data_IF_308175920831
#
_entry.id   IF_308175920831
#
_cell.length_a   1.000
_cell.length_b   1.000
_cell.length_c   1.000
_cell.angle_alpha   90.00
_cell.angle_beta   90.00
_cell.angle_gamma   90.00
#
_symmetry.space_group_name_H-M   'P 1'
#
loop_
_entity.id
_entity.type
_entity.pdbx_description
1 polymer ?
#
# COMPACT_ATOMS: atom_id res chain seq x y z
N UNK A 1 -1.10 8.66 16.58
CA UNK A 1 -0.47 7.60 16.18
C UNK A 1 -0.28 7.66 14.77
N UNK A 2 0.87 6.94 14.35
CA UNK A 2 1.14 7.59 13.41
C UNK A 2 1.33 5.47 12.82
N UNK A 3 0.98 5.12 11.41
CA UNK A 3 1.58 3.71 11.24
C UNK A 3 2.46 3.78 9.78
N UNK A 4 3.64 2.49 9.84
CA UNK A 4 4.25 2.50 8.72
C UNK A 4 3.67 1.52 7.94
N UNK A 5 3.78 2.23 6.46
CA UNK A 5 3.30 1.01 5.53
C UNK A 5 4.66 0.62 4.60
N UNK A 6 4.19 -0.27 4.28
CA UNK A 6 5.48 -0.90 2.93
C UNK A 6 4.76 -1.89 2.30
N UNK A 7 4.56 -1.14 0.74
CA UNK A 7 4.68 -1.91 -0.11
C UNK A 7 5.45 -2.50 -0.81
N UNK A 8 4.97 -3.41 -1.28
CA UNK A 8 6.01 -4.09 -2.80
C UNK A 8 4.64 -4.23 -4.07
N UNK A 9 5.42 -3.70 -5.47
CA UNK A 9 4.70 -3.90 -5.94
C UNK A 9 5.31 -4.11 -7.45
N UNK A 10 4.59 -4.90 -8.51
CA UNK A 10 5.29 -4.90 -10.02
C UNK A 10 4.79 -3.89 -10.92
N UNK A 11 5.49 -2.84 -11.12
CA UNK A 11 5.23 -2.15 -12.27
C UNK A 11 6.51 -2.07 -13.43
N UNK A 12 6.07 -2.32 -14.83
CA UNK A 12 6.74 -2.71 -15.86
C UNK A 12 7.82 -3.46 -16.03
N UNK A 13 7.60 -5.03 -15.22
CA UNK A 13 8.62 -6.01 -15.01
C UNK A 13 9.65 -5.86 -13.46
N UNK A 14 9.45 -4.83 -12.94
CA UNK A 14 10.34 -4.20 -12.14
C UNK A 14 9.63 -4.43 -10.49
N UNK A 15 10.13 -5.25 -9.47
CA UNK A 15 10.31 -4.98 -8.31
C UNK A 15 10.13 -3.62 -8.06
N UNK A 16 9.40 -3.30 -7.03
CA UNK A 16 8.99 -2.13 -6.41
C UNK A 16 8.60 -1.94 -4.94
N UNK A 17 9.86 -2.02 -3.96
CA UNK A 17 9.08 -1.31 -2.54
C UNK A 17 9.20 -0.40 -2.19
N UNK A 18 8.44 0.27 -1.65
CA UNK A 18 8.01 1.47 -1.42
C UNK A 18 7.35 1.49 0.78
N UNK A 19 8.23 2.56 1.04
CA UNK A 19 8.18 2.81 2.76
C UNK A 19 7.62 4.21 3.20
N UNK A 20 6.79 4.49 3.68
CA UNK A 20 6.10 5.63 4.31
C UNK A 20 5.33 5.54 5.82
N UNK A 21 5.95 6.73 6.40
CA UNK A 21 5.03 6.80 8.04
C UNK A 21 3.40 7.36 7.70
N UNK A 22 2.42 7.22 7.61
CA UNK A 22 1.22 7.61 7.79
C UNK A 22 0.94 8.29 9.14
N UNK A 23 -0.01 9.34 9.20
CA UNK A 23 -1.34 9.30 10.59
C UNK A 23 -2.28 8.48 10.28
N UNK A 24 -2.92 8.09 11.55
CA UNK A 24 -4.38 7.64 11.07
C UNK A 24 -5.25 8.83 11.35
N UNK A 25 -5.50 9.70 11.24
CA UNK A 25 -6.26 10.90 11.64
C UNK A 25 -8.02 10.59 11.60
N UNK A 26 -8.32 9.38 12.40
CA UNK A 26 -8.99 8.67 12.76
C UNK A 26 -9.94 7.88 11.80
N UNK A 27 -9.08 7.68 10.57
CA UNK A 27 -9.11 6.69 9.56
C UNK A 27 -8.61 5.01 10.01
N UNK A 28 -9.23 4.05 9.68
CA UNK A 28 -8.45 2.39 10.23
C UNK A 28 -7.36 2.40 9.51
N UNK A 29 -6.32 1.82 9.82
CA UNK A 29 -4.84 1.25 9.15
C UNK A 29 -4.91 1.00 7.90
N UNK A 30 -6.23 0.23 7.24
CA UNK A 30 -5.94 -0.59 6.13
C UNK A 30 -6.57 0.85 5.00
N UNK A 31 -7.25 1.71 5.39
CA UNK A 31 -8.20 2.53 4.87
C UNK A 31 -7.21 3.59 4.56
N UNK A 32 -5.90 3.69 5.72
CA UNK A 32 -4.87 4.85 4.82
C UNK A 32 -3.47 4.15 4.17
N UNK A 33 -3.69 2.55 4.11
CA UNK A 33 -3.06 1.73 3.24
C UNK A 33 -3.32 1.80 2.14
N UNK A 34 -4.87 1.54 2.08
CA UNK A 34 -5.25 0.98 0.40
C UNK A 34 -5.59 2.88 0.01
N UNK A 35 -5.47 4.02 0.79
CA UNK A 35 -5.21 4.88 -0.11
C UNK A 35 -4.20 5.24 -0.58
N UNK A 36 -3.20 4.98 0.30
CA UNK A 36 -1.69 5.17 -0.53
C UNK A 36 -1.74 4.45 -1.43
N UNK A 37 -2.05 3.02 -1.52
CA UNK A 37 -1.98 2.06 -2.63
C UNK A 37 -2.50 2.69 -3.79
N UNK A 38 -4.20 3.03 -3.77
CA UNK A 38 -4.17 4.19 -4.80
C UNK A 38 -4.04 5.06 -5.26
N UNK A 39 -3.18 5.89 -4.37
CA UNK A 39 -2.35 7.15 -5.04
C UNK A 39 -1.16 6.41 -6.13
N UNK A 40 -0.62 5.57 -5.46
CA UNK A 40 0.76 5.18 -5.92
C UNK A 40 -0.20 4.21 -7.28
N UNK A 41 -1.20 3.94 -7.52
CA UNK A 41 -1.53 2.98 -8.87
C UNK A 41 -1.79 4.32 -9.54
N UNK A 42 -2.13 5.31 -9.15
CA UNK A 42 -2.61 6.80 -10.07
C UNK A 42 -1.29 7.76 -10.61
N UNK A 43 -0.42 7.82 -10.01
CA UNK A 43 1.20 7.54 -10.17
C UNK A 43 1.71 6.76 -11.23
N UNK A 44 1.49 5.65 -11.31
CA UNK A 44 2.01 4.31 -12.25
C UNK A 44 1.52 4.35 -13.69
N UNK A 45 2.15 5.04 -14.65
CA UNK A 45 1.34 5.44 -16.27
C UNK A 45 0.81 3.93 -17.11
N UNK A 46 2.20 2.61 -16.47
CA UNK A 46 1.60 1.12 -17.19
C UNK A 46 1.32 0.03 -16.27
N UNK A 47 0.63 1.29 -15.14
CA UNK A 47 -0.15 0.26 -13.87
C UNK A 47 0.49 -0.42 -13.33
N UNK A 48 0.04 -0.81 -11.84
CA UNK A 48 0.72 -1.38 -10.74
C UNK A 48 0.33 -2.74 -10.39
N UNK A 49 0.87 -3.58 -10.32
CA UNK A 49 0.05 -5.01 -9.18
C UNK A 49 0.72 -5.08 -8.15
N UNK A 50 0.05 -4.95 -7.12
CA UNK A 50 0.18 -5.25 -5.75
C UNK A 50 0.76 -6.56 -5.16
N UNK A 51 1.99 -6.73 -5.39
CA UNK A 51 2.25 -8.34 -4.58
C UNK A 51 2.38 -8.41 -3.18
N UNK A 52 2.93 -6.86 -2.02
CA UNK A 52 2.47 -7.45 -0.55
C UNK A 52 2.62 -6.01 -0.47
N UNK A 53 0.75 -6.08 0.74
CA UNK A 53 1.05 -4.99 2.10
C UNK A 53 1.61 -5.06 3.18
N UNK A 54 2.43 -4.10 4.04
CA UNK A 54 2.30 -4.46 5.43
C UNK A 54 2.47 -3.13 5.90
N UNK A 55 1.69 -3.15 7.31
CA UNK A 55 1.18 -2.22 8.45
C UNK A 55 2.06 -2.58 9.09
N UNK A 56 3.11 -1.61 9.61
CA UNK A 56 3.89 -1.72 10.99
C UNK A 56 4.57 -3.38 11.15
N UNK A 57 4.73 -3.90 9.99
CA UNK A 57 5.17 -5.30 9.65
C UNK A 57 4.41 -6.35 9.78
N UNK A 58 2.94 -6.24 9.67
CA UNK A 58 2.00 -6.93 9.39
C UNK A 58 1.51 -7.10 8.10
N UNK A 59 1.50 -8.34 7.74
CA UNK A 59 1.23 -8.61 6.22
C UNK A 59 -0.39 -8.59 6.29
N UNK A 60 -1.11 -7.51 5.27
CA UNK A 60 -2.19 -7.20 5.41
C UNK A 60 -3.00 -7.19 3.76
N UNK A 61 -2.17 -8.06 2.81
CA UNK A 61 -2.00 -8.13 1.48
C UNK A 61 -3.87 -8.34 0.87
N UNK A 62 -4.06 -9.85 1.56
CA UNK A 62 -5.17 -10.15 1.00
C UNK A 62 -6.63 -9.55 1.69
N UNK A 63 -6.72 -8.54 2.86
CA UNK A 63 -7.35 -7.94 3.27
C UNK A 63 -7.98 -6.34 2.40
N UNK A 64 -6.64 -5.61 2.33
CA UNK A 64 -6.54 -4.70 0.64
C UNK A 64 -6.35 -5.28 -0.41
N UNK A 65 -6.80 -6.16 -0.80
CA UNK A 65 -7.24 -6.81 -2.40
C UNK A 65 -8.25 -7.45 -2.43
N UNK A 66 -9.24 -7.87 -1.20
CA UNK A 66 -10.79 -7.51 -0.99
C UNK A 66 -11.60 -6.48 -1.03
N UNK A 67 -10.37 -5.29 -0.22
CA UNK A 67 -11.41 -4.24 -0.12
C UNK A 67 -10.94 -3.05 -1.57
N UNK A 68 -10.90 -3.83 -2.58
CA UNK A 68 -10.56 -3.05 -4.08
C UNK A 68 -11.51 -3.70 -4.99
#
# INVERSE_FOLDING_TARGET
MSILIEVHYISSESKIMRRGSFPLRGKSKEQVALSWWKEIKREMPYGAELEILKIDGEDVTEVIKEMV
#
